data_IF_170859099161
#
_entry.id   IF_170859099161
#
_cell.length_a   1.000
_cell.length_b   1.000
_cell.length_c   1.000
_cell.angle_alpha   90.00
_cell.angle_beta   90.00
_cell.angle_gamma   90.00
#
_symmetry.space_group_name_H-M   'P 1'
#
loop_
_entity.id
_entity.type
_entity.pdbx_description
1 polymer ?
#
# COMPACT_ATOMS: atom_id res chain seq x y z
N UNK A 1 -28.71 33.74 25.67
CA UNK A 1 -29.89 32.84 24.71
C UNK A 1 -28.35 31.54 23.81
N UNK A 2 -28.74 30.41 23.79
CA UNK A 2 -29.56 29.48 23.70
C UNK A 2 -29.07 29.08 22.39
N UNK A 3 -28.09 28.25 22.19
CA UNK A 3 -28.58 26.80 21.86
C UNK A 3 -28.86 26.95 20.13
N UNK A 4 -27.68 26.50 19.32
CA UNK A 4 -28.07 24.85 18.64
C UNK A 4 -26.88 24.42 18.68
N UNK A 5 -26.15 23.03 18.69
CA UNK A 5 -25.75 21.98 18.26
C UNK A 5 -26.17 20.87 17.75
N UNK A 6 -25.71 21.11 16.02
CA UNK A 6 -26.45 19.96 15.07
C UNK A 6 -25.73 18.78 15.30
N UNK A 7 -25.97 17.89 16.70
CA UNK A 7 -25.16 16.59 16.41
C UNK A 7 -25.96 15.77 15.66
N UNK A 8 -25.30 14.98 14.51
CA UNK A 8 -26.13 13.58 13.76
C UNK A 8 -26.07 12.55 14.65
N UNK A 9 -26.90 11.77 14.97
CA UNK A 9 -26.90 10.54 15.94
C UNK A 9 -26.97 9.77 14.94
N UNK A 10 -25.85 8.47 14.66
CA UNK A 10 -26.93 7.08 13.79
C UNK A 10 -27.05 6.41 14.51
N UNK A 11 -28.29 5.70 14.43
CA UNK A 11 -28.40 4.55 15.78
C UNK A 11 -28.21 3.62 15.17
N UNK A 12 -28.14 2.43 16.36
CA UNK A 12 -28.23 0.86 15.85
C UNK A 12 -29.25 0.71 15.86
N UNK A 13 -29.52 -0.27 15.04
CA UNK A 13 -30.52 -1.41 15.18
C UNK A 13 -29.80 -2.77 14.66
N UNK A 14 -30.13 -3.59 15.46
CA UNK A 14 -29.95 -4.94 15.14
C UNK A 14 -31.43 -5.46 15.03
N UNK A 15 -31.59 -6.67 14.04
CA UNK A 15 -32.78 -7.65 13.54
C UNK A 15 -32.07 -8.86 14.25
N UNK A 16 -32.62 -9.16 14.96
CA UNK A 16 -32.95 -10.37 15.28
C UNK A 16 -33.72 -11.47 14.63
N UNK A 17 -33.23 -12.85 14.33
CA UNK A 17 -33.64 -14.32 14.02
C UNK A 17 -33.14 -15.12 15.00
N UNK A 18 -34.12 -15.24 15.94
CA UNK A 18 -33.53 -16.89 16.79
C UNK A 18 -34.57 -17.88 15.90
N UNK A 19 -34.66 -19.38 16.11
CA UNK A 19 -34.77 -20.30 16.42
C UNK A 19 -34.26 -21.62 15.62
N UNK A 20 -33.71 -22.44 16.37
CA UNK A 20 -34.00 -23.55 16.09
C UNK A 20 -32.54 -24.68 17.23
N UNK A 21 -33.17 -24.45 18.14
CA UNK A 21 -32.14 -25.55 19.70
C UNK A 21 -33.48 -26.57 19.56
N UNK A 22 -32.68 -27.55 18.69
CA UNK A 22 -33.24 -28.79 19.40
C UNK A 22 -32.33 -29.79 20.52
N UNK A 23 -32.75 -29.29 21.48
CA UNK A 23 -32.64 -30.14 22.86
C UNK A 23 -33.19 -31.47 22.66
N UNK A 24 -32.52 -32.97 22.32
CA UNK A 24 -33.20 -33.95 22.78
C UNK A 24 -32.69 -34.55 24.00
N UNK A 25 -33.29 -34.29 25.20
CA UNK A 25 -33.32 -35.06 26.39
C UNK A 25 -33.32 -36.54 26.46
N UNK A 26 -32.55 -36.89 27.61
CA UNK A 26 -32.58 -38.45 27.98
C UNK A 26 -33.68 -38.70 27.88
N UNK A 27 -34.09 -40.10 27.69
CA UNK A 27 -35.13 -40.67 29.11
C UNK A 27 -34.54 -42.36 28.87
N UNK A 28 -34.18 -42.53 29.99
CA UNK A 28 -33.99 -43.83 30.80
C UNK A 28 -35.77 -44.38 31.05
N UNK A 29 -35.73 -45.82 30.77
CA UNK A 29 -36.33 -46.68 31.14
C UNK A 29 -36.31 -48.15 30.51
N UNK A 30 -36.34 -48.72 31.58
CA UNK A 30 -35.44 -50.28 31.46
C UNK A 30 -36.90 -51.36 31.11
N UNK A 31 -36.43 -52.31 30.23
CA UNK A 31 -37.03 -53.81 30.25
C UNK A 31 -36.36 -54.96 30.28
N UNK A 32 -35.88 -55.64 30.74
CA UNK A 32 -34.92 -56.86 30.97
C UNK A 32 -35.48 -57.94 30.89
N UNK A 33 -35.04 -58.95 29.83
CA UNK A 33 -35.63 -60.46 29.70
C UNK A 33 -33.97 -61.05 29.06
N UNK A 34 -32.96 -62.16 29.90
CA UNK A 34 -32.76 -63.00 29.23
C UNK A 34 -31.86 -63.05 27.95
N UNK A 35 -30.52 -63.43 28.51
CA UNK A 35 -30.18 -65.18 27.64
C UNK A 35 -28.71 -65.23 26.55
N UNK A 36 -28.02 -65.67 27.41
CA UNK A 36 -26.72 -66.87 26.72
C UNK A 36 -25.92 -65.84 26.09
N UNK A 37 -24.38 -65.91 26.81
CA UNK A 37 -23.15 -65.97 26.15
C UNK A 37 -22.56 -66.06 25.18
N UNK A 38 -21.34 -65.29 25.44
CA UNK A 38 -19.66 -65.13 24.75
C UNK A 38 -19.70 -64.74 23.32
N UNK A 39 -18.98 -63.94 23.02
CA UNK A 39 -18.02 -63.24 22.19
C UNK A 39 -17.30 -62.21 22.72
N UNK A 40 -15.90 -62.74 23.42
CA UNK A 40 -14.83 -61.15 23.73
C UNK A 40 -14.71 -60.42 22.53
N UNK A 41 -15.02 -59.21 22.63
CA UNK A 41 -14.52 -58.54 21.62
C UNK A 41 -13.82 -57.28 22.36
N UNK A 42 -12.59 -57.58 21.48
CA UNK A 42 -11.14 -56.60 22.40
C UNK A 42 -11.73 -55.20 21.96
N UNK A 43 -11.28 -54.49 23.03
CA UNK A 43 -11.83 -53.20 22.82
C UNK A 43 -11.01 -52.25 21.70
N UNK A 44 -11.38 -51.89 20.54
CA UNK A 44 -10.81 -50.89 19.74
C UNK A 44 -10.57 -50.11 20.50
N UNK A 45 -9.47 -49.73 20.85
CA UNK A 45 -8.53 -48.15 20.92
C UNK A 45 -9.12 -47.44 20.14
N UNK A 46 -10.34 -46.45 20.47
CA UNK A 46 -10.71 -45.40 19.65
C UNK A 46 -9.23 -44.34 19.67
N UNK A 47 -8.24 -44.62 18.72
CA UNK A 47 -7.25 -43.42 18.23
C UNK A 47 -7.69 -42.28 18.49
N UNK A 48 -6.89 -41.63 20.15
CA UNK A 48 -7.46 -40.19 20.29
C UNK A 48 -6.76 -39.44 18.43
N UNK A 49 -7.85 -39.00 17.75
CA UNK A 49 -7.47 -37.96 16.73
C UNK A 49 -6.76 -36.91 17.45
N UNK A 50 -7.06 -36.54 18.41
CA UNK A 50 -6.43 -35.35 18.56
C UNK A 50 -4.71 -34.57 18.17
N UNK A 51 -4.07 -35.70 18.55
CA UNK A 51 -2.32 -35.14 17.97
C UNK A 51 -2.85 -34.75 16.05
N UNK A 52 -3.44 -35.45 15.81
CA UNK A 52 -3.77 -35.34 14.18
C UNK A 52 -4.51 -34.27 13.91
N UNK A 53 -5.39 -33.54 14.98
CA UNK A 53 -6.47 -32.42 14.78
C UNK A 53 -5.42 -31.15 15.31
N UNK A 54 -4.25 -31.34 16.27
CA UNK A 54 -2.87 -30.39 16.42
C UNK A 54 -1.85 -30.31 15.19
N UNK A 55 -1.78 -30.94 14.63
CA UNK A 55 -0.88 -31.64 13.46
C UNK A 55 -1.68 -30.57 12.41
N UNK A 56 -2.60 -30.63 12.35
CA UNK A 56 -3.56 -30.10 11.11
C UNK A 56 -3.68 -28.39 11.50
N UNK A 57 -4.41 -28.34 12.85
CA UNK A 57 -4.21 -26.86 13.04
C UNK A 57 -2.76 -25.92 13.09
N UNK A 58 -1.58 -27.12 13.34
CA UNK A 58 -0.10 -26.18 13.27
C UNK A 58 0.02 -26.15 11.29
N UNK A 59 -0.48 -26.95 10.93
CA UNK A 59 -0.11 -26.39 9.34
C UNK A 59 -1.00 -25.71 8.90
N UNK A 60 -1.67 -25.54 8.91
CA UNK A 60 -3.30 -24.49 9.00
C UNK A 60 -2.57 -22.90 9.38
N UNK A 61 -2.23 -22.57 10.46
CA UNK A 61 -1.54 -21.94 10.98
C UNK A 61 0.21 -21.20 10.74
N UNK A 62 0.41 -22.17 10.09
CA UNK A 62 1.88 -21.53 9.15
C UNK A 62 1.67 -21.56 7.72
N UNK A 63 0.52 -22.24 7.31
CA UNK A 63 -0.06 -21.64 5.91
C UNK A 63 -0.80 -20.56 5.80
N UNK A 64 -1.69 -19.73 6.76
CA UNK A 64 -1.96 -18.64 6.86
C UNK A 64 -1.07 -17.70 7.83
N UNK A 65 -0.24 -17.87 7.92
CA UNK A 65 1.23 -16.75 8.18
C UNK A 65 1.66 -16.53 7.12
N UNK A 66 2.21 -17.72 6.27
CA UNK A 66 2.91 -17.12 5.10
C UNK A 66 2.06 -16.68 4.28
N UNK A 67 0.65 -16.96 3.79
CA UNK A 67 -0.13 -16.27 3.14
C UNK A 67 -0.39 -14.65 3.67
N UNK A 68 -0.72 -14.09 5.03
CA UNK A 68 -0.70 -13.39 5.69
C UNK A 68 0.74 -12.24 5.08
N UNK A 69 1.52 -12.49 5.05
CA UNK A 69 2.75 -12.17 5.11
C UNK A 69 3.28 -11.83 3.76
N UNK A 70 2.83 -12.52 2.99
CA UNK A 70 2.77 -12.29 1.39
C UNK A 70 1.98 -10.92 0.76
N UNK A 71 0.85 -11.46 1.59
CA UNK A 71 -0.49 -10.42 1.27
C UNK A 71 0.09 -9.17 1.98
N UNK A 72 0.28 -8.79 2.66
CA UNK A 72 0.60 -7.54 3.66
C UNK A 72 1.39 -6.59 3.50
N UNK A 73 2.25 -7.09 2.26
CA UNK A 73 2.92 -6.21 1.38
C UNK A 73 2.63 -5.55 -0.22
N UNK A 74 1.16 -6.52 -0.61
CA UNK A 74 0.63 -6.03 -1.52
C UNK A 74 -0.02 -4.80 -1.50
N UNK A 75 -0.68 -4.03 -2.62
CA UNK A 75 -1.60 -3.01 -2.89
C UNK A 75 -3.01 -3.15 -2.20
N UNK A 76 -3.48 -4.40 -2.47
CA UNK A 76 -4.42 -4.56 -1.84
C UNK A 76 -4.83 -4.85 -0.42
N UNK A 77 -4.07 -4.97 0.22
CA UNK A 77 -3.86 -4.83 1.76
C UNK A 77 -3.76 -3.06 2.04
N UNK A 78 -3.01 -2.28 1.46
CA UNK A 78 -3.06 -1.38 1.75
C UNK A 78 -4.42 -0.62 1.53
N UNK A 79 -5.23 -1.20 0.57
CA UNK A 79 -6.49 -0.78 0.83
C UNK A 79 -7.29 -1.07 1.31
N UNK A 80 -7.21 -2.27 2.02
CA UNK A 80 -8.56 -3.22 2.65
C UNK A 80 -8.29 -2.90 3.83
N UNK A 81 -6.97 -3.14 4.72
CA UNK A 81 -6.73 -2.58 5.73
C UNK A 81 -6.35 -1.54 6.41
N UNK A 82 -5.41 -0.77 5.68
CA UNK A 82 -4.71 0.25 5.89
C UNK A 82 -5.72 1.74 5.15
N UNK A 83 -7.02 1.19 5.12
CA UNK A 83 -7.91 2.18 4.27
C UNK A 83 -8.13 3.46 5.14
N UNK A 84 -8.34 4.69 5.30
CA UNK A 84 -7.88 6.10 5.46
C UNK A 84 -6.59 6.43 5.39
N UNK A 85 -5.66 6.14 5.99
CA UNK A 85 -4.57 7.10 5.85
C UNK A 85 -4.07 6.83 4.00
N UNK A 86 -4.18 5.57 3.76
CA UNK A 86 -3.85 5.43 2.12
C UNK A 86 -4.42 5.79 0.96
N UNK A 87 -5.82 5.94 1.43
CA UNK A 87 -7.34 6.75 0.71
C UNK A 87 -6.73 7.66 -0.99
N UNK A 88 -5.75 8.77 -0.16
CA UNK A 88 -5.24 9.54 -0.89
C UNK A 88 -4.49 9.05 -1.82
N UNK A 89 -3.67 7.86 -1.61
CA UNK A 89 -2.53 7.84 -2.45
C UNK A 89 -2.83 6.66 -3.42
N UNK A 90 -3.44 5.40 -2.71
CA UNK A 90 -3.80 4.35 -4.08
C UNK A 90 -5.05 4.73 -5.20
N UNK A 91 -5.47 6.00 -5.12
CA UNK A 91 -5.45 6.44 -6.77
C UNK A 91 -4.88 7.00 -7.43
N UNK A 92 -3.66 7.53 -7.23
CA UNK A 92 -2.69 8.16 -7.67
C UNK A 92 -2.06 7.01 -8.14
N UNK A 93 -1.52 5.96 -7.49
CA UNK A 93 -0.93 4.22 -8.10
C UNK A 93 -1.49 4.29 -9.02
N UNK A 94 -2.91 3.79 -9.00
CA UNK A 94 -3.89 2.79 -9.79
C UNK A 94 -4.14 4.19 -10.68
N UNK A 95 -3.74 5.27 -10.87
CA UNK A 95 -3.85 6.21 -12.08
C UNK A 95 -3.35 5.35 -13.57
N UNK A 96 -3.90 5.47 -14.29
CA UNK A 96 -3.25 4.96 -15.69
C UNK A 96 -3.13 6.11 -16.73
N UNK A 97 -1.82 6.04 -17.05
CA UNK A 97 -1.04 6.65 -18.04
C UNK A 97 -1.69 7.27 -19.15
N UNK A 98 -1.49 8.43 -19.45
CA UNK A 98 -2.30 9.22 -20.66
C UNK A 98 -3.89 9.48 -20.63
N UNK A 99 -4.69 9.07 -18.80
CA UNK A 99 -5.65 9.80 -18.55
C UNK A 99 -5.84 10.73 -17.75
N UNK A 100 -6.54 11.50 -17.58
CA UNK A 100 -6.76 13.07 -16.47
C UNK A 100 -6.80 11.91 -14.92
N UNK A 101 -6.54 12.39 -14.04
CA UNK A 101 -6.50 11.60 -12.82
C UNK A 101 -6.50 13.00 -11.93
N UNK A 102 -6.88 12.01 -10.48
CA UNK A 102 -6.39 13.77 -9.28
C UNK A 102 -4.93 13.26 -8.44
N UNK A 103 -4.61 14.65 -8.19
CA UNK A 103 -3.18 13.87 -7.07
C UNK A 103 -3.38 13.81 -5.68
N UNK A 104 -2.74 13.08 -4.76
CA UNK A 104 -3.18 12.85 -3.19
C UNK A 104 -3.88 13.90 -2.44
N UNK A 105 -3.85 15.11 -2.93
CA UNK A 105 -4.05 16.52 -2.22
C UNK A 105 -5.65 16.78 -3.07
N UNK A 106 -5.84 15.82 -4.21
CA UNK A 106 -7.42 16.34 -4.58
C UNK A 106 -6.90 17.22 -5.89
N UNK A 107 -5.93 17.58 -6.60
CA UNK A 107 -5.78 18.41 -7.56
C UNK A 107 -5.97 17.76 -8.77
N UNK A 108 -6.36 18.58 -9.63
CA UNK A 108 -6.71 17.94 -11.09
C UNK A 108 -5.33 17.80 -11.57
N UNK A 109 -5.12 16.25 -12.14
CA UNK A 109 -3.60 15.83 -12.98
C UNK A 109 -4.22 15.65 -14.71
N UNK A 110 -3.93 16.77 -15.30
CA UNK A 110 -4.26 15.83 -16.72
C UNK A 110 -3.84 14.72 -17.18
N UNK A 111 -2.86 14.61 -17.04
CA UNK A 111 -2.40 12.60 -17.36
C UNK A 111 -1.26 12.65 -16.25
N UNK A 112 -2.12 11.60 -16.06
CA UNK A 112 -1.59 10.40 -14.98
C UNK A 112 0.11 10.08 -15.07
N UNK A 113 0.97 10.41 -16.74
CA UNK A 113 1.86 9.71 -16.89
C UNK A 113 3.05 10.84 -16.18
N UNK A 114 2.56 12.02 -15.86
CA UNK A 114 3.06 13.09 -14.86
C UNK A 114 3.54 12.83 -13.51
N UNK A 115 2.40 11.81 -12.65
CA UNK A 115 2.43 10.91 -11.71
C UNK A 115 4.06 9.77 -11.52
N UNK A 116 4.71 9.61 -10.64
CA UNK A 116 6.11 8.47 -11.14
C UNK A 116 5.31 7.04 -10.42
N UNK A 117 3.77 7.37 -9.34
CA UNK A 117 3.47 6.26 -8.94
C UNK A 117 2.83 5.76 -10.26
N UNK A 118 1.91 5.81 -10.67
CA UNK A 118 0.63 5.48 -12.07
C UNK A 118 2.25 5.08 -12.79
N UNK A 119 3.17 5.53 -13.53
CA UNK A 119 4.07 5.17 -14.14
C UNK A 119 4.59 3.91 -13.79
N UNK A 120 5.08 3.71 -12.59
CA UNK A 120 5.97 2.71 -11.93
C UNK A 120 5.35 1.73 -11.80
N UNK A 121 4.03 1.67 -11.81
CA UNK A 121 3.15 0.53 -11.55
C UNK A 121 2.96 0.20 -12.55
N UNK A 122 3.43 0.17 -13.88
CA UNK A 122 2.68 0.04 -15.46
C UNK A 122 3.99 -0.88 -15.56
N UNK A 123 3.45 -2.34 -16.44
CA UNK A 123 4.73 -3.40 -16.39
C UNK A 123 5.61 -2.98 -17.22
N UNK A 124 7.00 -3.75 -16.77
CA UNK A 124 8.17 -3.35 -17.55
C UNK A 124 8.16 -3.79 -19.27
N UNK A 125 7.50 -4.56 -19.90
CA UNK A 125 6.68 -4.43 -21.08
C UNK A 125 6.23 -3.43 -21.56
N UNK A 126 5.45 -2.81 -20.60
CA UNK A 126 5.20 -1.79 -21.84
C UNK A 126 5.90 -0.10 -21.15
N UNK A 127 6.59 -0.63 -20.59
CA UNK A 127 7.94 1.07 -20.75
C UNK A 127 8.01 1.38 -18.94
N UNK A 128 6.54 0.39 -18.17
CA UNK A 128 6.99 1.11 -16.49
C UNK A 128 8.17 0.32 -15.37
N UNK A 129 7.86 -0.25 -14.53
CA UNK A 129 8.60 -0.63 -13.57
C UNK A 129 8.36 -2.06 -12.40
N UNK A 130 7.21 -2.13 -13.27
CA UNK A 130 5.89 -3.15 -12.39
C UNK A 130 6.07 -3.24 -10.73
N UNK A 131 6.41 -2.03 -10.17
CA UNK A 131 6.68 -2.12 -8.93
C UNK A 131 5.20 -1.52 -8.13
N UNK A 132 5.27 -2.03 -6.93
CA UNK A 132 4.51 -2.07 -6.17
C UNK A 132 4.53 -0.76 -5.33
N UNK A 133 3.55 -0.36 -3.84
CA UNK A 133 3.70 0.22 -2.83
C UNK A 133 5.37 -0.04 -2.42
N UNK A 134 5.74 -1.23 -1.69
CA UNK A 134 6.65 -1.46 -1.07
C UNK A 134 8.00 -1.23 -2.40
N UNK A 135 8.05 -1.20 -3.30
CA UNK A 135 9.09 -1.15 -3.98
C UNK A 135 9.70 0.31 -3.91
N UNK A 136 8.91 1.52 -3.12
CA UNK A 136 9.33 3.00 -2.79
C UNK A 136 9.30 3.23 -1.89
N UNK A 137 8.44 2.45 -1.03
CA UNK A 137 7.91 2.63 0.17
C UNK A 137 8.28 1.04 1.10
N UNK A 138 9.53 1.04 1.39
CA UNK A 138 10.07 -0.50 2.15
C UNK A 138 10.45 0.02 3.70
N UNK A 139 9.63 -0.42 4.30
CA UNK A 139 9.29 -0.18 5.59
C UNK A 139 10.48 -0.66 6.41
N UNK A 140 11.04 -0.18 7.86
CA UNK A 140 11.74 -0.58 8.75
C UNK A 140 10.65 -1.61 9.34
N UNK A 141 11.04 -2.59 10.31
CA UNK A 141 10.41 -3.05 11.06
C UNK A 141 9.69 -2.21 12.46
N UNK A 142 10.32 -1.22 12.96
CA UNK A 142 10.13 -0.37 13.63
C UNK A 142 9.06 0.60 13.10
N UNK A 143 9.46 1.34 11.84
CA UNK A 143 8.23 2.24 11.51
C UNK A 143 7.15 0.90 11.01
N UNK A 144 6.54 -0.09 10.72
CA UNK A 144 5.51 -1.07 10.47
C UNK A 144 4.96 -1.15 11.80
N UNK A 145 5.91 -1.26 12.93
CA UNK A 145 5.20 -1.35 14.38
C UNK A 145 4.64 0.10 14.60
N UNK A 146 5.25 1.28 14.43
CA UNK A 146 4.64 2.45 14.50
C UNK A 146 3.37 3.04 13.98
N UNK A 147 3.83 3.09 12.47
CA UNK A 147 2.39 2.65 11.96
C UNK A 147 0.88 2.21 12.44
N UNK A 148 1.39 0.51 12.57
CA UNK A 148 0.03 -0.19 13.24
C UNK A 148 -0.52 0.49 14.37
N UNK A 149 0.21 0.68 15.10
CA UNK A 149 0.33 1.81 16.61
C UNK A 149 -0.92 3.04 16.36
N UNK A 150 -0.22 3.73 15.39
CA UNK A 150 -0.78 5.27 14.80
C UNK A 150 -2.14 4.89 14.44
N UNK A 151 -2.22 3.76 13.49
CA UNK A 151 -3.67 3.02 12.72
C UNK A 151 -4.31 3.03 14.03
N UNK A 152 -3.94 2.10 14.42
CA UNK A 152 -5.26 1.34 15.55
C UNK A 152 -5.44 2.88 16.63
N UNK A 153 -4.60 3.59 17.48
CA UNK A 153 -4.98 4.70 18.27
C UNK A 153 -5.67 6.00 17.47
N UNK A 154 -5.35 5.88 15.99
CA UNK A 154 -5.85 7.44 15.06
C UNK A 154 -4.91 8.25 15.27
N UNK A 155 -4.05 8.30 15.90
CA UNK A 155 -2.63 9.15 16.11
C UNK A 155 -1.98 9.54 14.67
N UNK A 156 -2.32 9.26 13.73
CA UNK A 156 -1.51 9.81 12.07
C UNK A 156 -2.55 10.92 11.88
N UNK A 157 -1.42 12.24 11.26
CA UNK A 157 -2.23 13.14 10.16
C UNK A 157 -3.21 12.62 9.04
N UNK A 158 -3.73 13.28 8.72
CA UNK A 158 -4.80 13.10 7.32
C UNK A 158 -4.80 14.08 6.50
N UNK A 159 -4.89 13.96 5.34
CA UNK A 159 -3.77 13.05 4.44
C UNK A 159 -2.86 13.06 4.68
N UNK A 160 -2.10 11.73 4.94
CA UNK A 160 -0.66 11.59 5.20
C UNK A 160 0.01 12.60 4.46
N UNK A 161 1.44 12.96 5.00
CA UNK A 161 2.24 13.54 4.40
C UNK A 161 3.08 12.64 3.22
N UNK A 162 3.53 13.45 2.26
CA UNK A 162 4.44 12.78 1.26
C UNK A 162 5.60 12.41 2.04
N UNK A 163 6.35 10.93 2.16
CA UNK A 163 7.82 11.00 2.19
C UNK A 163 8.45 11.68 0.96
N UNK A 164 9.49 12.14 1.44
CA UNK A 164 10.39 12.91 0.65
C UNK A 164 12.06 11.71 0.37
N UNK A 165 12.29 11.54 -0.63
CA UNK A 165 13.72 10.87 -0.62
C UNK A 165 14.41 11.01 -0.01
N UNK A 166 15.03 11.85 0.70
CA UNK A 166 15.77 11.47 2.08
C UNK A 166 15.60 10.50 3.11
N UNK A 167 14.02 10.85 3.46
CA UNK A 167 13.47 9.86 4.33
C UNK A 167 13.21 8.56 3.56
N UNK A 168 13.24 8.20 2.64
CA UNK A 168 13.12 6.70 2.00
C UNK A 168 14.86 5.74 1.59
N UNK A 169 15.43 7.19 1.63
CA UNK A 169 16.94 6.69 1.56
C UNK A 169 17.53 6.34 3.17
N UNK A 170 16.97 7.33 3.74
CA UNK A 170 17.45 6.73 5.60
C UNK A 170 16.41 5.68 5.86
N UNK A 171 15.42 5.08 5.60
CA UNK A 171 15.09 3.96 6.40
C UNK A 171 15.60 2.40 5.79
N UNK A 172 16.35 3.22 4.27
CA UNK A 172 16.90 1.64 3.55
C UNK A 172 18.40 1.45 3.58
N UNK A 173 19.24 2.15 4.86
CA UNK A 173 20.50 2.95 4.69
C UNK A 173 21.21 3.18 3.91
N UNK A 174 20.47 3.89 2.75
CA UNK A 174 21.18 4.00 1.59
C UNK A 174 21.88 5.28 1.73
N UNK A 175 23.37 5.72 0.68
CA UNK A 175 23.80 6.86 1.12
C UNK A 175 23.12 8.54 0.22
N UNK A 176 22.68 8.10 -0.63
CA UNK A 176 21.68 9.21 -1.34
C UNK A 176 20.57 8.81 -2.19
N UNK A 177 20.07 10.01 -2.65
CA UNK A 177 19.14 9.15 -3.69
C UNK A 177 19.31 8.97 -4.70
N UNK A 178 19.84 9.38 -5.26
CA UNK A 178 21.16 8.57 -6.74
C UNK A 178 21.48 7.13 -6.63
N UNK A 179 21.64 6.26 -5.01
CA UNK A 179 21.72 5.34 -4.99
C UNK A 179 19.99 4.47 -4.77
N UNK A 180 19.31 5.00 -4.48
CA UNK A 180 17.84 4.62 -4.47
C UNK A 180 17.00 4.89 -6.00
N UNK A 181 17.70 5.26 -6.65
CA UNK A 181 16.70 5.94 -8.14
C UNK A 181 17.49 5.09 -8.98
N UNK A 182 18.98 5.06 -9.13
CA UNK A 182 20.47 4.58 -9.91
C UNK A 182 21.11 3.38 -9.46
N UNK A 183 20.16 2.07 -9.72
CA UNK A 183 20.59 1.06 -8.86
C UNK A 183 20.34 0.10 -10.30
N UNK A 184 20.71 -1.25 -10.02
CA UNK A 184 20.85 -2.18 -10.61
C UNK A 184 19.30 -2.68 -11.32
N UNK A 185 18.83 -2.42 -10.32
CA UNK A 185 17.15 -2.84 -10.32
C UNK A 185 16.22 -2.26 -11.00
N UNK A 186 16.41 -1.00 -10.74
CA UNK A 186 15.38 0.41 -11.46
C UNK A 186 16.02 1.24 -12.45
N UNK A 187 16.83 2.70 -12.42
CA UNK A 187 17.93 3.05 -13.43
C UNK A 187 18.96 2.70 -13.73
N UNK A 188 19.53 1.62 -13.99
CA UNK A 188 21.22 1.22 -13.80
C UNK A 188 21.38 1.67 -15.44
N UNK A 189 21.78 3.72 -14.46
CA UNK A 189 22.64 4.37 -15.63
C UNK A 189 22.76 5.34 -14.54
N UNK A 190 24.04 5.96 -14.86
CA UNK A 190 24.99 7.13 -14.47
C UNK A 190 24.38 8.03 -14.21
N UNK A 191 24.56 9.53 -13.57
CA UNK A 191 24.31 10.84 -13.79
C UNK A 191 24.16 10.97 -15.36
N UNK A 192 26.11 10.53 -15.64
CA UNK A 192 26.31 10.79 -16.84
C UNK A 192 25.48 10.69 -18.86
N UNK A 193 24.96 9.36 -18.07
CA UNK A 193 24.56 8.88 -18.93
C UNK A 193 22.92 9.40 -19.09
N UNK A 194 22.39 10.00 -17.94
CA UNK A 194 21.00 10.57 -17.89
C UNK A 194 21.59 11.96 -19.16
N UNK A 195 22.78 12.50 -18.55
CA UNK A 195 22.70 14.24 -19.33
C UNK A 195 22.68 13.79 -20.99
N UNK A 196 23.35 12.23 -21.53
CA UNK A 196 23.63 11.84 -22.32
C UNK A 196 22.44 11.52 -23.17
N UNK A 197 21.47 10.42 -22.50
CA UNK A 197 20.32 11.11 -22.83
C UNK A 197 19.13 11.13 -23.25
N UNK A 198 19.23 12.68 -22.26
CA UNK A 198 18.77 14.19 -22.45
C UNK A 198 19.30 14.85 -23.09
N UNK A 199 20.37 14.80 -23.65
CA UNK A 199 20.98 15.71 -24.35
C UNK A 199 20.35 16.57 -25.40
N UNK A 200 19.63 16.16 -26.14
CA UNK A 200 18.02 16.98 -26.87
C UNK A 200 17.86 18.34 -26.39
N UNK A 201 17.91 17.89 -25.04
CA UNK A 201 17.15 19.08 -24.24
C UNK A 201 18.37 20.37 -23.99
N UNK A 202 19.32 20.64 -24.71
CA UNK A 202 20.50 21.30 -25.02
C UNK A 202 20.80 22.12 -23.72
N UNK A 203 20.82 23.28 -23.60
CA UNK A 203 20.94 24.10 -22.25
C UNK A 203 20.07 24.38 -20.71
N UNK A 204 18.79 23.46 -21.39
CA UNK A 204 18.02 23.20 -20.63
C UNK A 204 17.86 21.87 -20.23
N UNK A 205 19.02 21.20 -20.13
CA UNK A 205 18.69 19.37 -19.68
C UNK A 205 18.87 19.66 -18.40
N UNK A 206 17.57 19.26 -17.71
CA UNK A 206 17.31 19.15 -16.50
C UNK A 206 18.62 18.41 -15.35
N UNK A 207 19.30 17.43 -16.22
CA UNK A 207 20.21 16.35 -15.58
C UNK A 207 21.65 16.87 -15.73
N UNK A 208 22.04 17.71 -16.29
CA UNK A 208 23.01 18.32 -16.20
C UNK A 208 23.53 19.28 -14.71
N UNK A 209 24.59 19.16 -14.40
CA UNK A 209 24.60 19.56 -13.08
C UNK A 209 25.19 21.33 -13.47
N UNK A 210 24.49 22.07 -14.06
CA UNK A 210 24.61 23.68 -14.36
C UNK A 210 24.70 24.55 -13.55
N UNK A 211 23.74 24.43 -12.63
CA UNK A 211 23.43 24.94 -11.29
C UNK A 211 23.43 24.15 -9.90
N UNK A 212 24.35 23.04 -9.99
CA UNK A 212 24.71 21.82 -8.93
C UNK A 212 24.03 20.63 -9.36
N UNK A 213 24.46 20.05 -8.61
CA UNK A 213 23.89 18.69 -8.70
C UNK A 213 22.41 18.91 -7.84
N UNK A 214 21.41 18.48 -8.54
CA UNK A 214 19.51 18.24 -8.27
C UNK A 214 19.12 17.21 -7.47
N UNK A 215 18.33 16.89 -6.09
CA UNK A 215 17.86 15.98 -5.96
C UNK A 215 16.87 15.47 -6.66
N UNK A 216 16.93 14.11 -7.59
CA UNK A 216 15.54 13.52 -8.24
C UNK A 216 14.55 14.35 -8.09
N UNK A 217 13.78 14.20 -6.60
CA UNK A 217 12.65 14.44 -5.90
C UNK A 217 12.66 15.94 -6.01
N UNK A 218 13.47 17.19 -6.79
CA UNK A 218 13.19 18.35 -6.61
C UNK A 218 11.92 18.54 -7.70
N UNK A 219 12.50 17.39 -9.14
CA UNK A 219 11.37 17.56 -10.15
C UNK A 219 10.04 16.35 -9.92
N UNK A 220 11.01 14.96 -9.96
CA UNK A 220 10.02 13.92 -10.01
C UNK A 220 9.23 13.54 -8.83
N UNK A 221 7.87 13.76 -8.74
CA UNK A 221 7.06 13.58 -7.64
C UNK A 221 6.02 12.27 -7.99
N UNK A 222 6.08 11.34 -6.80
CA UNK A 222 5.25 10.29 -6.49
C UNK A 222 4.18 10.49 -6.98
N UNK A 223 3.04 10.82 -5.92
CA UNK A 223 1.68 10.81 -6.32
C UNK A 223 1.31 12.39 -6.32
N UNK A 224 1.84 13.25 -7.38
CA UNK A 224 1.19 14.42 -7.55
C UNK A 224 2.08 14.86 -9.14
N UNK A 225 1.16 15.81 -9.69
CA UNK A 225 2.19 15.97 -11.38
C UNK A 225 3.59 16.63 -10.63
N UNK A 226 4.57 15.58 -11.33
CA UNK A 226 6.02 15.87 -11.90
C UNK A 226 6.16 17.77 -11.83
N UNK A 227 7.51 18.41 -11.75
CA UNK A 227 6.69 19.43 -11.85
C UNK A 227 8.73 19.64 -12.62
N UNK A 228 8.87 20.86 -13.65
CA UNK A 228 10.13 21.13 -14.43
C UNK A 228 10.35 22.63 -13.59
N UNK A 229 11.69 22.03 -12.45
CA UNK A 229 11.77 22.92 -11.54
C UNK A 229 12.92 24.16 -12.24
N UNK A 230 13.40 23.63 -13.51
CA UNK A 230 14.42 24.84 -14.50
C UNK A 230 12.89 26.20 -15.01
N UNK A 231 11.85 26.01 -15.26
CA UNK A 231 10.54 26.84 -15.93
C UNK A 231 10.48 27.86 -14.34
N UNK A 232 11.06 27.92 -13.48
CA UNK A 232 11.15 29.00 -11.95
C UNK A 232 11.72 30.08 -12.62
N UNK A 233 12.52 29.81 -13.48
CA UNK A 233 13.62 30.98 -14.07
C UNK A 233 13.82 30.71 -15.13
N UNK A 234 13.34 29.82 -16.64
CA UNK A 234 13.56 29.45 -17.30
C UNK A 234 12.16 29.45 -18.45
N UNK A 235 11.21 29.90 -18.49
CA UNK A 235 9.70 29.74 -18.80
C UNK A 235 9.22 28.90 -20.23
N UNK A 236 10.92 29.26 -20.97
CA UNK A 236 10.83 28.67 -22.30
C UNK A 236 11.24 26.80 -22.04
N UNK A 237 12.04 26.34 -21.15
CA UNK A 237 12.08 25.09 -20.76
C UNK A 237 11.03 24.14 -20.77
N UNK A 238 11.38 22.78 -21.25
CA UNK A 238 10.29 22.30 -22.22
C UNK A 238 9.65 21.53 -20.73
N UNK A 239 8.70 21.47 -20.70
CA UNK A 239 7.50 20.76 -19.81
C UNK A 239 7.20 19.14 -20.31
N UNK A 240 7.84 18.36 -19.57
CA UNK A 240 7.08 16.59 -20.14
C UNK A 240 5.47 16.68 -19.85
N UNK A 241 4.68 16.18 -21.01
CA UNK A 241 3.31 16.11 -21.37
C UNK A 241 2.42 15.28 -19.88
N UNK A 242 1.89 15.72 -18.97
CA UNK A 242 1.39 15.70 -18.21
C UNK A 242 2.09 16.37 -16.81
N UNK A 243 3.25 16.96 -16.83
CA UNK A 243 4.31 17.87 -16.29
C UNK A 243 3.74 19.28 -15.96
N UNK A 244 4.30 19.49 -14.70
CA UNK A 244 3.64 21.52 -14.53
C UNK A 244 4.89 22.16 -14.72
N UNK A 245 4.52 23.62 -15.15
CA UNK A 245 5.58 24.20 -14.61
C UNK A 245 5.75 25.06 -13.33
N UNK A 246 7.09 24.88 -12.93
CA UNK A 246 6.72 26.01 -11.25
C UNK A 246 5.68 26.72 -10.82
N UNK A 247 5.32 27.39 -11.91
CA UNK A 247 4.44 28.47 -11.65
C UNK A 247 2.63 27.82 -11.40
N UNK A 248 2.59 27.04 -12.13
CA UNK A 248 1.52 25.73 -11.96
C UNK A 248 1.34 25.26 -10.96
N UNK A 249 2.85 24.67 -10.84
CA UNK A 249 2.36 24.07 -8.95
C UNK A 249 2.52 25.03 -7.76
N UNK A 250 2.88 26.04 -8.05
CA UNK A 250 3.19 26.90 -6.90
C UNK A 250 1.25 27.47 -6.80
N UNK A 251 0.69 26.77 -7.50
CA UNK A 251 -0.99 27.36 -7.07
C UNK A 251 -1.82 26.34 -6.74
N UNK A 252 -1.41 25.01 -6.93
CA UNK A 252 -1.90 24.31 -6.40
C UNK A 252 -2.10 23.87 -3.88
N UNK A 253 -2.83 23.54 -4.24
CA UNK A 253 -2.94 23.01 -2.94
C UNK A 253 -1.72 22.00 -2.04
N UNK A 254 -1.60 21.96 -1.00
CA UNK A 254 -0.65 21.04 -0.78
C UNK A 254 -1.20 20.42 0.63
#
# INVERSE_FOLDING_TARGET
MSEEETKVEAATEAAATEDSTTDVETTDEAVKAEGAEAGEAAPKKKGKKWPIVVGVVAVVLIAAGAGFWVWHEQPSFCNAICHTPMDPYLPTYEAEPGQASVDKWGNDVEDASGMMAAVHRVSKDQGGAEATCMSCHVPTIGEQVSEGMAWITGNYYYPLEERDVDQLVEARGLESGDEFCLNESCHNLTREDLIKATSELGNYNPHSPQHSEQECSSCHKAHRASVNACTQCHSESYVPDGWLTYQQASKLTA
#
